data_IF_347963154668
#
_entry.id   IF_347963154668
#
_cell.length_a   1.000
_cell.length_b   1.000
_cell.length_c   1.000
_cell.angle_alpha   90.00
_cell.angle_beta   90.00
_cell.angle_gamma   90.00
#
_symmetry.space_group_name_H-M   'P 1'
#
loop_
_entity.id
_entity.type
_entity.pdbx_description
1 polymer ?
#
# COMPACT_ATOMS: atom_id res chain seq x y z
N UNK A 1 -35.31 81.12 37.85
CA UNK A 1 -34.32 80.86 37.00
C UNK A 1 -33.98 79.43 36.59
N UNK A 2 -34.22 79.15 35.73
CA UNK A 2 -34.85 77.80 34.91
C UNK A 2 -33.65 76.83 34.52
N UNK A 3 -33.70 75.73 35.00
CA UNK A 3 -31.93 74.79 34.76
C UNK A 3 -32.32 73.84 33.48
N UNK A 4 -31.23 74.14 32.72
CA UNK A 4 -30.91 73.44 31.15
C UNK A 4 -30.94 72.05 31.76
N UNK A 5 -31.69 71.41 30.76
CA UNK A 5 -31.31 69.92 30.46
C UNK A 5 -30.75 69.38 29.29
N UNK A 6 -29.54 69.29 29.41
CA UNK A 6 -28.78 68.66 27.45
C UNK A 6 -29.16 67.16 27.93
N UNK A 7 -30.04 66.67 26.82
CA UNK A 7 -30.38 65.31 26.21
C UNK A 7 -29.25 65.27 25.32
N UNK A 8 -28.35 64.04 26.23
CA UNK A 8 -27.57 63.10 25.58
C UNK A 8 -28.02 62.25 24.28
N UNK A 9 -28.26 62.31 22.96
CA UNK A 9 -28.52 61.65 22.16
C UNK A 9 -27.51 59.92 21.92
N UNK A 10 -27.47 58.88 22.85
CA UNK A 10 -26.66 57.93 21.91
C UNK A 10 -27.04 57.31 20.64
N UNK A 11 -26.01 57.18 19.80
CA UNK A 11 -26.18 56.88 18.47
C UNK A 11 -25.34 55.36 18.97
N UNK A 12 -26.26 54.28 18.52
CA UNK A 12 -26.30 52.90 18.62
C UNK A 12 -25.41 52.80 17.50
N UNK A 13 -24.28 52.51 16.87
CA UNK A 13 -23.76 52.04 15.95
C UNK A 13 -23.43 50.28 15.78
N UNK A 14 -24.55 49.72 15.08
CA UNK A 14 -25.00 48.49 14.73
C UNK A 14 -23.78 47.56 13.91
N UNK A 15 -22.61 47.57 14.29
CA UNK A 15 -22.04 46.38 13.85
C UNK A 15 -22.46 44.99 13.18
N UNK A 16 -23.29 45.13 11.77
CA UNK A 16 -23.18 43.99 11.56
C UNK A 16 -21.94 42.94 10.75
N UNK A 17 -21.41 42.25 11.57
CA UNK A 17 -20.68 41.10 11.12
C UNK A 17 -21.24 40.30 10.57
N UNK A 18 -21.05 40.43 9.02
CA UNK A 18 -21.64 39.22 7.92
C UNK A 18 -20.55 38.56 8.06
N UNK A 19 -20.60 37.08 9.02
CA UNK A 19 -19.49 36.14 8.49
C UNK A 19 -20.12 35.19 7.43
N UNK A 20 -19.14 35.88 6.60
CA UNK A 20 -19.27 34.63 5.29
C UNK A 20 -18.76 33.31 5.53
N UNK A 21 -19.43 32.05 6.02
CA UNK A 21 -19.32 30.96 5.71
C UNK A 21 -19.07 30.52 4.51
N UNK A 22 -17.69 30.70 4.18
CA UNK A 22 -17.32 29.47 2.90
C UNK A 22 -17.21 28.41 3.19
N UNK A 23 -18.50 28.04 2.49
CA UNK A 23 -18.69 26.61 2.75
C UNK A 23 -17.82 25.91 1.58
N UNK A 24 -16.32 25.56 2.04
CA UNK A 24 -15.77 24.84 0.87
C UNK A 24 -15.90 23.16 0.93
N UNK A 25 -17.17 23.24 0.19
CA UNK A 25 -17.65 21.67 -0.31
C UNK A 25 -16.03 20.65 -0.62
N UNK A 26 -16.07 20.17 0.55
CA UNK A 26 -14.73 19.00 0.29
C UNK A 26 -15.69 18.34 -0.59
N UNK A 27 -15.29 17.91 -1.68
CA UNK A 27 -15.11 16.96 -2.74
C UNK A 27 -14.57 15.86 -2.13
N UNK A 28 -15.26 15.03 -1.39
CA UNK A 28 -13.96 13.72 -1.04
C UNK A 28 -13.21 12.93 -2.40
N UNK A 29 -11.78 12.45 -2.14
CA UNK A 29 -11.01 11.88 -2.92
C UNK A 29 -11.83 11.30 -3.91
N UNK A 30 -11.39 11.47 -4.96
CA UNK A 30 -12.35 10.95 -6.65
C UNK A 30 -11.75 9.36 -6.51
N UNK A 31 -12.59 8.06 -6.76
CA UNK A 31 -12.34 7.03 -7.36
C UNK A 31 -12.63 7.07 -8.68
N UNK A 32 -11.43 6.34 -9.19
CA UNK A 32 -11.26 5.86 -10.88
C UNK A 32 -10.80 4.53 -10.62
N UNK A 33 -11.96 4.27 -11.92
CA UNK A 33 -11.39 2.80 -12.47
C UNK A 33 -10.53 2.40 -14.09
N UNK A 34 -9.54 2.17 -13.53
CA UNK A 34 -8.49 2.18 -14.86
C UNK A 34 -8.18 0.61 -15.56
N UNK A 35 -8.25 0.22 -16.55
CA UNK A 35 -8.05 -0.49 -17.65
C UNK A 35 -6.54 -0.66 -17.31
N UNK A 36 -5.61 -1.63 -17.32
CA UNK A 36 -4.74 -1.99 -17.18
C UNK A 36 -4.03 -2.94 -18.45
N UNK A 37 -4.33 -2.98 -19.33
CA UNK A 37 -3.48 -4.03 -20.20
C UNK A 37 -2.26 -4.64 -19.86
N UNK A 38 -2.66 -5.89 -19.81
CA UNK A 38 -0.75 -6.75 -19.81
C UNK A 38 -0.52 -7.13 -21.56
N UNK A 39 0.28 -6.30 -22.22
CA UNK A 39 0.76 -6.86 -23.34
C UNK A 39 1.52 -8.60 -23.07
N UNK A 40 2.28 -8.63 -22.62
CA UNK A 40 3.05 -10.14 -22.03
C UNK A 40 2.66 -11.09 -21.36
N UNK A 41 0.89 -10.56 -20.88
CA UNK A 41 -0.01 -11.89 -20.83
C UNK A 41 -0.88 -11.92 -21.42
N UNK A 42 -1.42 -10.79 -22.45
CA UNK A 42 -2.36 -10.68 -22.64
C UNK A 42 -3.82 -10.57 -22.42
N UNK A 43 -3.71 -10.01 -21.15
CA UNK A 43 -4.79 -9.55 -20.01
C UNK A 43 -5.26 -8.21 -20.09
N UNK A 44 -6.94 -7.96 -20.27
CA UNK A 44 -6.93 -6.78 -19.33
C UNK A 44 -7.28 -6.99 -18.06
N UNK A 45 -6.37 -5.95 -17.42
CA UNK A 45 -6.45 -6.36 -15.63
C UNK A 45 -6.86 -4.79 -15.40
N UNK A 46 -7.20 -4.64 -14.23
CA UNK A 46 -7.84 -3.62 -13.98
C UNK A 46 -7.21 -2.79 -12.57
N UNK A 47 -7.04 -1.66 -12.06
CA UNK A 47 -6.83 -0.80 -10.81
C UNK A 47 -7.81 -0.08 -10.56
N UNK A 48 -7.93 0.21 -9.01
CA UNK A 48 -8.45 1.28 -8.54
C UNK A 48 -7.60 2.36 -8.04
N UNK A 49 -7.92 3.69 -8.66
CA UNK A 49 -6.86 4.43 -8.45
C UNK A 49 -7.84 5.47 -7.58
N UNK A 50 -7.67 6.40 -6.21
CA UNK A 50 -8.01 7.14 -5.50
C UNK A 50 -7.16 8.36 -5.39
N UNK A 51 -7.49 9.77 -5.98
CA UNK A 51 -7.15 11.02 -5.75
C UNK A 51 -7.26 11.73 -5.14
N UNK A 52 -5.79 12.07 -4.30
CA UNK A 52 -6.79 13.37 -2.89
C UNK A 52 -7.56 14.34 -4.00
N UNK A 53 -8.37 15.40 -2.89
CA UNK A 53 -8.92 16.46 -3.40
C UNK A 53 -8.07 17.38 -4.05
N UNK A 54 -6.94 17.66 -3.43
CA UNK A 54 -5.88 18.57 -3.97
C UNK A 54 -5.80 17.97 -5.79
N UNK A 55 -5.75 16.66 -5.81
CA UNK A 55 -5.58 16.65 -7.27
C UNK A 55 -6.60 17.50 -8.26
N UNK A 56 -7.90 17.62 -7.70
CA UNK A 56 -8.80 18.46 -8.90
C UNK A 56 -8.69 19.96 -8.84
N UNK A 57 -8.55 20.21 -7.61
CA UNK A 57 -8.49 21.50 -7.16
C UNK A 57 -6.66 22.37 -7.61
N UNK A 58 -6.01 21.86 -8.21
CA UNK A 58 -4.42 22.16 -8.40
C UNK A 58 -4.86 22.53 -9.86
N UNK A 59 -5.67 22.22 -10.59
CA UNK A 59 -6.22 23.05 -11.95
C UNK A 59 -5.33 22.10 -12.89
N UNK A 60 -4.81 22.96 -14.18
CA UNK A 60 -4.02 22.56 -14.72
C UNK A 60 -2.01 22.58 -14.16
N UNK A 61 -1.99 22.98 -13.14
CA UNK A 61 -0.65 23.31 -12.16
C UNK A 61 -0.05 22.13 -12.59
N UNK A 62 1.34 22.31 -12.80
CA UNK A 62 2.15 21.21 -12.54
C UNK A 62 2.23 20.85 -11.42
N UNK A 63 1.76 20.12 -10.12
CA UNK A 63 1.70 19.63 -9.06
C UNK A 63 1.63 18.15 -9.13
N UNK A 64 2.75 17.70 -8.60
CA UNK A 64 2.75 16.10 -9.03
C UNK A 64 2.79 15.52 -7.99
N UNK A 65 2.34 14.66 -7.71
CA UNK A 65 1.82 13.51 -6.48
C UNK A 65 2.86 12.16 -6.36
N UNK A 66 3.47 11.72 -4.73
CA UNK A 66 3.53 10.50 -4.42
C UNK A 66 2.86 9.17 -4.58
N UNK A 67 2.54 8.37 -5.30
CA UNK A 67 2.15 7.06 -5.58
C UNK A 67 2.70 6.08 -4.48
N UNK A 68 1.36 5.50 -3.58
CA UNK A 68 1.16 4.18 -2.82
C UNK A 68 0.46 3.56 -3.75
N UNK A 69 1.24 2.56 -4.59
CA UNK A 69 0.81 0.77 -4.34
C UNK A 69 0.71 -0.10 -3.54
N UNK A 70 -1.23 -0.46 -3.34
CA UNK A 70 -1.50 -1.13 -2.39
C UNK A 70 -2.38 -2.32 -2.87
N UNK A 71 -1.02 -3.00 -2.29
CA UNK A 71 -1.35 -4.57 -3.19
C UNK A 71 -2.61 -5.40 -2.36
N UNK A 72 -3.54 -6.25 -3.10
CA UNK A 72 -4.17 -6.97 -2.38
C UNK A 72 -3.84 -8.27 -1.72
N UNK A 73 -4.59 -9.18 -0.64
CA UNK A 73 -3.73 -10.36 -0.18
C UNK A 73 -4.54 -11.42 -1.34
N UNK A 74 -4.59 -12.67 -1.39
CA UNK A 74 -4.62 -14.07 -1.64
C UNK A 74 -6.19 -14.34 -1.78
N UNK A 75 -6.82 -14.88 -3.09
CA UNK A 75 -7.61 -14.76 -3.02
C UNK A 75 -8.74 -14.08 -3.27
N UNK A 76 -7.96 -12.45 -3.55
CA UNK A 76 -8.74 -11.13 -3.21
C UNK A 76 -8.89 -10.53 -4.50
N UNK A 77 -9.07 -9.15 -4.98
CA UNK A 77 -8.55 -8.56 -6.40
C UNK A 77 -8.71 -7.04 -5.89
N UNK A 78 -8.55 -6.19 -7.28
CA UNK A 78 -7.93 -5.15 -7.20
C UNK A 78 -8.94 -4.03 -5.74
N UNK A 79 -9.99 -4.08 -5.94
CA UNK A 79 -10.90 -3.19 -5.33
C UNK A 79 -11.20 -4.13 -3.83
N UNK A 80 -10.09 -4.81 -3.20
CA UNK A 80 -10.44 -5.27 -2.09
C UNK A 80 -10.40 -4.46 -1.05
N UNK A 81 -9.36 -3.32 -1.48
CA UNK A 81 -9.19 -2.26 0.30
C UNK A 81 -10.58 -0.96 0.28
N UNK A 82 -11.27 -0.88 -0.80
CA UNK A 82 -12.40 -0.08 -1.03
C UNK A 82 -13.60 -0.91 -0.30
N UNK A 83 -13.46 -2.04 -0.68
CA UNK A 83 -14.91 -2.83 -0.81
C UNK A 83 -15.03 -3.88 0.24
N UNK A 84 -14.04 -4.38 1.33
CA UNK A 84 -13.84 -5.13 1.95
C UNK A 84 -13.24 -4.73 3.12
N UNK A 85 -12.51 -3.41 3.68
CA UNK A 85 -12.26 -2.58 4.94
C UNK A 85 -13.05 -2.24 5.52
N UNK A 86 -13.22 -2.55 6.58
CA UNK A 86 -14.46 -2.08 7.46
C UNK A 86 -14.74 -0.63 7.58
N UNK A 87 -14.14 0.45 7.38
CA UNK A 87 -14.24 1.56 7.28
C UNK A 87 -14.09 1.99 5.51
N UNK A 88 -14.76 2.21 5.09
CA UNK A 88 -15.25 3.01 3.24
C UNK A 88 -14.48 3.85 3.23
N UNK A 89 -14.23 4.86 4.18
CA UNK A 89 -13.46 6.31 4.08
C UNK A 89 -12.33 5.82 4.14
N UNK A 90 -11.39 5.19 4.82
CA UNK A 90 -10.02 4.74 4.74
C UNK A 90 -9.27 5.24 4.55
N UNK A 91 -9.49 5.13 3.00
CA UNK A 91 -8.65 4.65 1.62
C UNK A 91 -8.12 6.29 1.44
N UNK A 92 -9.68 6.74 0.97
CA UNK A 92 -9.57 8.23 0.60
C UNK A 92 -8.95 9.22 1.92
N UNK A 93 -9.69 9.24 3.32
CA UNK A 93 -9.07 9.67 4.30
C UNK A 93 -7.02 9.65 4.18
N UNK A 94 -6.69 8.42 4.01
CA UNK A 94 -5.10 8.23 3.59
C UNK A 94 -4.74 9.61 2.45
N UNK A 95 -5.16 9.35 1.46
CA UNK A 95 -5.07 9.82 0.47
C UNK A 95 -4.80 11.30 0.49
N UNK A 96 -5.85 11.79 1.00
CA UNK A 96 -6.35 13.26 1.37
C UNK A 96 -4.95 14.13 2.31
N UNK A 97 -4.95 13.39 3.75
CA UNK A 97 -4.51 13.56 4.68
C UNK A 97 -2.85 13.45 4.55
N UNK A 98 -2.46 12.78 3.66
CA UNK A 98 -0.98 12.53 3.14
C UNK A 98 -0.78 13.45 1.72
N UNK A 99 -1.86 13.54 0.96
CA UNK A 99 -1.60 13.87 -0.24
C UNK A 99 -0.89 13.00 -1.53
N UNK A 100 -1.47 11.78 -1.39
CA UNK A 100 -1.24 10.56 -2.31
C UNK A 100 -2.10 10.32 -3.29
N UNK A 101 -2.12 10.00 -4.43
CA UNK A 101 -2.48 8.92 -5.48
C UNK A 101 -1.74 7.41 -4.79
N UNK A 102 -3.56 6.80 -4.76
CA UNK A 102 -3.55 5.57 -4.51
C UNK A 102 -3.88 4.53 -5.20
N UNK A 103 -2.86 3.53 -5.55
CA UNK A 103 -3.21 2.73 -6.51
C UNK A 103 -3.23 1.99 -6.09
N UNK A 104 -4.37 0.53 -6.50
CA UNK A 104 -4.89 -0.56 -6.25
C UNK A 104 -4.52 -1.62 -7.51
N UNK A 105 -3.64 -2.15 -7.78
CA UNK A 105 -3.68 -2.68 -9.14
C UNK A 105 -4.44 -4.48 -8.95
N UNK A 106 -4.79 -4.88 -9.91
CA UNK A 106 -5.29 -6.70 -9.61
C UNK A 106 -4.10 -7.36 -9.48
N UNK A 107 -4.06 -8.85 -9.14
CA UNK A 107 -2.83 -9.59 -9.21
C UNK A 107 -3.06 -11.01 -9.50
N UNK A 108 -4.75 -10.92 -9.47
CA UNK A 108 -5.25 -12.39 -9.43
C UNK A 108 -4.98 -12.95 -8.27
N UNK A 109 -6.38 -13.71 -8.03
CA UNK A 109 -6.28 -14.91 -6.79
C UNK A 109 -4.79 -15.48 -6.12
N UNK A 110 -3.89 -15.45 -7.07
CA UNK A 110 -2.26 -16.15 -6.30
C UNK A 110 -1.22 -16.08 -7.05
N UNK A 111 -1.73 -15.15 -7.97
CA UNK A 111 -0.30 -14.75 -8.60
C UNK A 111 0.88 -14.97 -7.34
N UNK A 112 0.92 -14.08 -6.33
CA UNK A 112 1.85 -13.77 -5.36
C UNK A 112 3.05 -12.94 -5.96
N UNK A 113 2.39 -11.89 -7.20
CA UNK A 113 2.95 -10.93 -7.51
C UNK A 113 4.59 -11.46 -8.01
N UNK A 114 4.69 -12.32 -8.39
CA UNK A 114 6.07 -13.40 -9.27
C UNK A 114 5.70 -13.32 -10.74
N UNK A 115 6.65 -13.34 -11.58
CA UNK A 115 6.98 -14.08 -12.81
C UNK A 115 7.12 -15.61 -12.62
N UNK A 116 6.15 -16.25 -13.05
CA UNK A 116 5.38 -17.41 -13.06
C UNK A 116 6.78 -18.28 -14.06
N UNK A 117 7.83 -19.30 -13.49
CA UNK A 117 8.17 -20.18 -14.05
C UNK A 117 7.67 -21.13 -15.21
N UNK A 118 6.31 -21.13 -14.83
CA UNK A 118 5.95 -22.46 -15.48
C UNK A 118 4.83 -22.05 -16.31
N UNK A 119 3.67 -21.12 -15.44
CA UNK A 119 2.41 -20.46 -16.34
C UNK A 119 3.00 -18.78 -17.17
N UNK A 120 3.11 -19.28 -18.31
CA UNK A 120 3.25 -18.39 -19.54
C UNK A 120 2.81 -16.59 -19.10
N UNK A 121 1.05 -17.03 -19.19
CA UNK A 121 0.83 -15.67 -18.83
C UNK A 121 0.22 -15.17 -17.28
N UNK A 122 1.18 -15.79 -16.60
CA UNK A 122 1.12 -15.05 -14.77
C UNK A 122 2.66 -14.64 -14.56
N UNK A 123 3.09 -13.55 -15.47
CA UNK A 123 4.29 -12.43 -15.33
C UNK A 123 3.86 -10.79 -14.46
N UNK A 124 3.54 -11.30 -13.10
CA UNK A 124 2.92 -10.71 -12.28
C UNK A 124 4.05 -9.38 -11.84
N UNK A 125 5.12 -10.07 -11.43
CA UNK A 125 6.41 -9.31 -11.64
C UNK A 125 6.24 -8.30 -12.37
N UNK A 126 6.40 -8.67 -13.72
CA UNK A 126 6.71 -7.50 -14.69
C UNK A 126 5.71 -6.64 -15.07
N UNK A 127 4.34 -7.09 -15.30
CA UNK A 127 3.17 -6.29 -15.19
C UNK A 127 3.29 -5.09 -14.15
N UNK A 128 3.30 -5.55 -12.77
CA UNK A 128 3.13 -4.63 -11.82
C UNK A 128 4.46 -3.67 -12.01
N UNK A 129 5.53 -3.89 -11.71
CA UNK A 129 7.22 -3.19 -11.89
C UNK A 129 7.14 -2.15 -13.32
N UNK A 130 6.78 -2.47 -14.53
CA UNK A 130 7.06 -1.85 -15.88
C UNK A 130 5.09 -1.44 -16.74
N UNK A 131 3.98 -2.19 -16.35
CA UNK A 131 3.08 -2.26 -17.33
C UNK A 131 1.90 -1.38 -16.26
N UNK A 132 1.89 -1.30 -14.54
CA UNK A 132 0.92 -0.54 -13.98
C UNK A 132 1.78 0.71 -13.98
N UNK A 133 3.18 0.48 -13.37
CA UNK A 133 3.71 2.15 -13.45
C UNK A 133 3.46 2.69 -14.50
N UNK A 134 4.09 2.47 -15.37
CA UNK A 134 4.31 2.91 -17.15
C UNK A 134 2.77 3.86 -17.51
N UNK A 135 1.68 3.13 -17.11
CA UNK A 135 0.44 3.47 -17.25
C UNK A 135 -0.38 4.18 -16.19
N UNK A 136 -0.16 4.49 -15.12
CA UNK A 136 -0.24 5.28 -13.84
C UNK A 136 0.60 6.51 -13.98
N UNK A 137 2.09 6.32 -14.50
CA UNK A 137 1.93 8.16 -14.74
C UNK A 137 2.31 8.21 -15.84
N UNK A 138 1.69 7.62 -17.26
CA UNK A 138 0.82 8.68 -18.43
C UNK A 138 -0.40 8.97 -18.06
N UNK A 139 -1.17 8.46 -17.32
CA UNK A 139 -2.52 8.88 -17.29
C UNK A 139 -2.51 9.89 -15.49
N UNK A 140 -1.79 9.63 -14.85
CA UNK A 140 -1.61 10.17 -13.74
C UNK A 140 -0.67 11.53 -13.71
N UNK A 141 -0.53 12.53 -12.74
CA UNK A 141 0.25 13.63 -12.11
C UNK A 141 1.11 13.42 -10.87
N UNK A 142 1.99 12.17 -11.27
CA UNK A 142 3.25 11.57 -10.42
C UNK A 142 4.23 12.22 -10.49
N UNK A 143 5.04 11.96 -9.00
CA UNK A 143 6.35 11.60 -9.35
C UNK A 143 7.30 10.29 -10.08
N UNK A 144 7.83 10.52 -10.87
CA UNK A 144 8.55 9.57 -11.58
C UNK A 144 9.60 9.44 -11.41
N UNK A 145 9.35 9.26 -10.42
CA UNK A 145 11.44 8.77 -9.73
C UNK A 145 11.01 8.15 -8.24
N UNK A 146 11.78 6.90 -8.23
CA UNK A 146 12.04 6.12 -6.75
C UNK A 146 11.41 6.76 -5.41
N UNK A 147 11.67 8.03 -5.24
CA UNK A 147 11.48 8.65 -4.32
C UNK A 147 9.96 9.45 -4.37
N UNK A 148 9.75 9.27 -5.09
CA UNK A 148 7.98 9.18 -5.56
C UNK A 148 6.91 8.16 -4.75
N UNK A 149 7.68 7.00 -5.37
CA UNK A 149 6.69 5.69 -5.13
C UNK A 149 6.95 5.01 -3.70
N UNK A 150 6.20 4.30 -3.20
CA UNK A 150 5.94 3.40 -2.40
C UNK A 150 4.92 2.31 -2.43
N UNK A 151 5.47 1.52 -1.87
CA UNK A 151 4.39 0.13 -2.05
C UNK A 151 4.41 -0.84 -0.85
N UNK A 152 3.02 -1.18 -0.64
CA UNK A 152 2.69 -1.85 0.67
C UNK A 152 1.43 -3.32 0.06
N UNK A 153 0.87 -3.69 1.23
CA UNK A 153 -0.33 -4.71 0.79
C UNK A 153 -0.05 -5.17 2.40
N UNK A 154 -1.37 -6.56 2.35
CA UNK A 154 -1.90 -7.34 3.20
C UNK A 154 -1.40 -8.65 2.74
N UNK A 155 -1.02 -9.64 3.60
CA UNK A 155 -0.95 -11.74 3.04
C UNK A 155 0.10 -11.54 1.77
N UNK A 156 -0.37 -11.74 0.97
CA UNK A 156 0.60 -12.29 -0.55
C UNK A 156 0.43 -10.88 -1.08
N UNK A 157 -0.23 -9.74 -0.36
CA UNK A 157 0.33 -8.00 -1.35
C UNK A 157 1.46 -7.76 -0.10
N UNK A 158 1.33 -8.22 1.01
CA UNK A 158 2.40 -7.70 1.71
C UNK A 158 3.77 -8.40 1.55
N UNK A 159 3.55 -9.86 1.34
CA UNK A 159 4.75 -10.16 0.79
C UNK A 159 5.21 -9.65 -0.91
N UNK A 160 4.24 -9.56 -2.12
CA UNK A 160 4.69 -9.12 -3.44
C UNK A 160 5.24 -7.68 -2.78
N UNK A 161 4.76 -6.59 -1.84
CA UNK A 161 5.21 -5.58 -1.94
C UNK A 161 6.94 -5.14 -1.77
N UNK A 162 7.43 -6.28 -0.40
CA UNK A 162 8.72 -6.45 0.13
C UNK A 162 9.58 -7.40 -1.27
N UNK A 163 8.74 -8.02 -1.83
CA UNK A 163 9.44 -8.73 -2.97
C UNK A 163 9.80 -8.05 -4.14
N UNK A 164 8.97 -7.08 -4.73
CA UNK A 164 8.95 -6.28 -6.00
C UNK A 164 10.19 -5.22 -5.23
N UNK A 165 10.16 -4.59 -4.39
CA UNK A 165 10.92 -3.45 -4.10
C UNK A 165 12.14 -4.22 -3.75
N UNK A 166 12.60 -5.11 -3.17
CA UNK A 166 14.17 -5.75 -2.95
C UNK A 166 14.53 -5.94 -4.27
N UNK A 167 13.56 -6.57 -5.02
CA UNK A 167 14.18 -7.27 -6.97
C UNK A 167 14.51 -5.71 -7.54
N UNK A 168 13.62 -4.40 -7.40
CA UNK A 168 13.51 -3.34 -8.18
C UNK A 168 13.89 -2.23 -7.12
N UNK A 169 15.25 -1.95 -6.60
CA UNK A 169 15.58 -0.88 -5.72
C UNK A 169 15.66 0.32 -6.26
N UNK A 170 15.60 0.48 -7.86
CA UNK A 170 15.22 1.85 -8.40
C UNK A 170 13.89 1.61 -9.04
N UNK A 171 12.71 1.48 -8.47
CA UNK A 171 11.48 1.94 -8.77
C UNK A 171 11.00 2.64 -7.57
N UNK A 172 11.25 2.00 -6.18
CA UNK A 172 10.58 2.47 -4.80
C UNK A 172 11.61 2.82 -3.88
N UNK A 173 11.20 4.24 -3.29
CA UNK A 173 12.11 4.28 -1.68
C UNK A 173 11.34 3.55 -0.70
N UNK A 174 10.55 3.28 -0.64
CA UNK A 174 9.98 2.57 0.45
C UNK A 174 8.72 1.20 0.72
N UNK A 175 8.98 0.00 1.48
CA UNK A 175 8.05 -0.80 1.12
C UNK A 175 7.35 -1.10 2.67
N UNK A 176 6.97 -1.41 2.33
CA UNK A 176 5.57 -2.10 3.70
C UNK A 176 4.90 -3.54 3.34
N UNK A 177 5.04 -4.21 4.84
CA UNK A 177 4.07 -5.71 4.85
C UNK A 177 2.87 -5.48 5.93
N UNK A 178 1.76 -6.20 5.76
CA UNK A 178 0.90 -6.26 6.53
C UNK A 178 0.54 -7.64 6.58
N UNK A 179 1.01 -8.39 8.03
CA UNK A 179 0.86 -9.70 7.69
C UNK A 179 1.51 -10.83 6.71
N UNK A 180 2.62 -10.05 5.92
CA UNK A 180 3.27 -10.96 5.12
C UNK A 180 3.21 -12.27 4.90
N UNK A 181 3.72 -13.25 3.81
CA UNK A 181 3.22 -14.64 3.92
C UNK A 181 5.06 -14.48 3.27
N UNK A 182 6.12 -14.31 3.92
CA UNK A 182 7.13 -13.65 3.91
C UNK A 182 8.19 -14.84 3.98
N UNK A 183 7.78 -16.05 3.98
CA UNK A 183 8.73 -16.72 3.89
C UNK A 183 7.88 -18.38 3.62
N UNK A 184 8.26 -18.51 2.56
CA UNK A 184 7.22 -19.71 1.50
C UNK A 184 7.80 -21.42 2.08
N UNK A 185 8.64 -21.74 2.93
CA UNK A 185 8.53 -22.67 3.79
C UNK A 185 7.43 -22.75 4.98
N UNK A 186 6.24 -23.49 4.58
CA UNK A 186 5.13 -23.13 4.73
C UNK A 186 5.59 -24.31 6.38
N UNK A 187 6.23 -25.02 7.03
CA UNK A 187 6.69 -25.38 7.71
C UNK A 187 6.33 -23.78 9.28
N UNK A 188 7.13 -22.78 8.90
CA UNK A 188 7.01 -21.94 9.78
C UNK A 188 5.40 -20.87 9.94
N UNK A 189 4.72 -21.66 8.96
CA UNK A 189 3.19 -21.13 9.10
C UNK A 189 1.97 -21.68 10.26
N UNK A 190 1.42 -21.25 10.92
CA UNK A 190 1.08 -21.68 11.77
C UNK A 190 -0.17 -22.00 11.21
N UNK A 191 -0.61 -23.10 10.69
CA UNK A 191 -2.06 -23.77 9.62
C UNK A 191 -1.96 -24.83 10.21
N UNK A 192 -3.11 -25.68 10.07
CA UNK A 192 -3.51 -26.85 10.04
C UNK A 192 -2.83 -27.54 8.76
N UNK A 193 -2.86 -28.59 9.21
CA UNK A 193 -1.91 -29.86 8.06
C UNK A 193 -2.53 -29.67 6.31
N UNK A 194 -3.75 -29.83 6.60
CA UNK A 194 -4.70 -29.93 5.23
C UNK A 194 -4.74 -28.39 4.64
N UNK A 195 -4.67 -27.03 5.21
CA UNK A 195 -4.78 -25.93 4.78
C UNK A 195 -3.40 -25.66 4.52
N UNK A 196 -2.35 -26.43 4.82
CA UNK A 196 -1.02 -26.01 4.52
C UNK A 196 -0.60 -26.85 3.01
N UNK A 197 -1.28 -28.24 3.10
CA UNK A 197 -1.51 -28.97 1.57
C UNK A 197 -2.21 -27.99 0.31
N UNK A 198 -2.92 -27.87 1.00
CA UNK A 198 -4.03 -26.84 -0.32
C UNK A 198 -3.21 -25.43 -0.52
N UNK A 199 -2.20 -24.97 0.54
CA UNK A 199 -1.34 -23.76 0.09
C UNK A 199 -0.54 -24.22 -0.95
N UNK A 200 0.18 -25.30 0.11
CA UNK A 200 1.18 -25.74 -0.97
C UNK A 200 0.97 -26.13 -2.37
N UNK A 201 -0.01 -26.80 -2.98
CA UNK A 201 -0.62 -27.16 -3.67
C UNK A 201 -0.59 -25.78 -4.77
N UNK A 202 -1.13 -24.84 -4.55
CA UNK A 202 -1.24 -23.39 -5.38
C UNK A 202 0.05 -22.95 -5.66
N UNK A 203 0.88 -23.10 -4.58
CA UNK A 203 2.28 -22.69 -5.17
C UNK A 203 2.52 -23.51 -5.99
N UNK A 204 2.72 -24.50 -6.32
CA UNK A 204 2.86 -25.57 -7.00
C UNK A 204 2.72 -25.49 -8.19
N UNK A 205 1.83 -24.65 -8.45
CA UNK A 205 1.07 -24.23 -9.85
C UNK A 205 1.89 -23.16 -10.74
N UNK A 206 2.08 -22.36 -10.03
CA UNK A 206 2.69 -21.10 -10.19
C UNK A 206 4.42 -20.95 -10.22
N UNK A 207 4.88 -22.10 -9.40
CA UNK A 207 6.50 -21.74 -8.93
C UNK A 207 7.21 -23.29 -9.72
N UNK A 208 6.22 -24.18 -9.91
CA UNK A 208 6.10 -25.57 -10.23
C UNK A 208 7.06 -26.69 -8.86
N UNK A 209 6.95 -27.84 -9.16
CA UNK A 209 6.68 -28.78 -7.69
C UNK A 209 7.56 -28.36 -6.97
N UNK A 210 7.54 -28.41 -5.55
CA UNK A 210 8.61 -28.00 -4.55
C UNK A 210 10.15 -29.19 -4.09
N UNK A 211 9.79 -30.41 -5.04
CA UNK A 211 10.43 -31.24 -4.82
C UNK A 211 11.74 -31.05 -5.59
N UNK A 212 10.46 -30.49 -7.23
CA UNK A 212 11.93 -30.22 -8.17
C UNK A 212 12.85 -29.05 -8.41
N UNK A 213 12.60 -28.25 -6.62
CA UNK A 213 12.98 -26.47 -6.87
C UNK A 213 14.11 -26.88 -6.34
N UNK A 214 15.70 -26.46 -6.80
CA UNK A 214 16.59 -26.95 -6.35
C UNK A 214 17.12 -26.25 -4.56
N UNK A 215 16.26 -25.06 -4.65
CA UNK A 215 16.66 -24.28 -3.39
C UNK A 215 15.10 -24.58 -2.32
N UNK A 216 14.26 -25.36 -2.73
CA UNK A 216 12.90 -25.67 -2.49
C UNK A 216 12.34 -24.00 -1.97
N UNK A 217 12.31 -23.25 -3.49
CA UNK A 217 11.13 -22.14 -3.49
C UNK A 217 12.31 -20.94 -2.33
N UNK A 218 13.21 -21.11 -1.90
CA UNK A 218 13.96 -20.12 -1.09
C UNK A 218 14.30 -18.81 -1.72
N UNK A 219 14.71 -19.16 -3.19
CA UNK A 219 14.85 -17.82 -4.07
C UNK A 219 13.44 -17.09 -4.05
N UNK A 220 12.30 -17.74 -4.02
CA UNK A 220 11.31 -16.83 -3.68
C UNK A 220 10.76 -16.04 -2.49
N UNK A 221 11.00 -16.62 -1.54
CA UNK A 221 10.95 -16.22 0.42
C UNK A 221 11.64 -14.66 0.15
N UNK A 222 10.95 -14.27 0.40
CA UNK A 222 11.36 -12.64 1.09
C UNK A 222 12.04 -12.60 1.88
N UNK A 223 12.05 -13.73 3.34
CA UNK A 223 13.37 -13.77 4.35
C UNK A 223 14.34 -13.91 3.59
N UNK A 224 14.95 -14.58 2.49
CA UNK A 224 16.13 -14.94 1.85
C UNK A 224 16.43 -13.58 1.61
N UNK A 225 16.04 -13.04 1.20
CA UNK A 225 16.37 -11.25 0.78
C UNK A 225 16.62 -10.42 1.14
N UNK A 226 17.01 -10.84 2.86
CA UNK A 226 17.20 -9.74 3.96
C UNK A 226 18.77 -9.10 3.68
N UNK A 227 19.69 -9.44 2.70
CA UNK A 227 21.05 -9.29 2.57
C UNK A 227 20.85 -7.50 1.57
N UNK A 228 20.04 -8.25 0.74
CA UNK A 228 19.63 -7.71 -0.65
C UNK A 228 18.86 -5.79 -0.45
N UNK A 229 17.93 -6.34 0.90
CA UNK A 229 17.40 -5.31 2.00
C UNK A 229 18.46 -4.07 2.22
N UNK A 230 19.36 -4.80 2.69
CA UNK A 230 20.57 -3.76 3.54
C UNK A 230 21.12 -2.97 2.63
N UNK A 231 21.17 -3.93 1.39
CA UNK A 231 22.65 -3.18 -0.14
C UNK A 231 21.87 -2.20 -0.38
N UNK A 232 20.22 -1.99 -0.18
CA UNK A 232 19.58 -1.03 -1.64
C UNK A 232 18.64 -0.32 -1.15
N UNK A 233 19.35 -0.01 1.01
CA UNK A 233 18.70 0.95 1.05
C UNK A 233 17.33 1.25 1.27
N UNK A 234 16.45 0.22 1.04
CA UNK A 234 15.38 0.36 1.12
C UNK A 234 14.89 0.78 2.50
N UNK A 235 13.85 1.78 2.51
CA UNK A 235 13.13 1.98 3.72
C UNK A 235 12.17 1.03 4.26
N UNK A 236 11.91 -0.04 5.27
CA UNK A 236 11.01 -0.51 5.41
C UNK A 236 10.06 -0.55 6.70
N UNK A 237 8.79 -1.09 6.32
CA UNK A 237 7.83 -1.12 7.70
C UNK A 237 7.16 -2.48 7.62
N UNK A 238 7.37 -3.24 8.58
CA UNK A 238 6.91 -4.35 8.65
C UNK A 238 5.70 -4.18 10.25
N UNK A 239 4.42 -4.54 9.78
CA UNK A 239 3.28 -5.38 10.56
C UNK A 239 2.41 -6.75 10.76
N UNK A 240 2.35 -7.59 11.73
CA UNK A 240 1.71 -8.72 11.75
C UNK A 240 1.19 -8.85 13.28
N UNK A 241 -0.08 -9.16 13.21
CA UNK A 241 -1.24 -10.04 14.35
C UNK A 241 -0.19 -10.89 15.47
N UNK A 242 -0.46 -10.82 16.36
CA UNK A 242 0.62 -12.06 17.10
C UNK A 242 -0.59 -13.31 17.11
N UNK A 243 -1.59 -13.53 17.00
CA UNK A 243 -2.68 -14.26 16.73
C UNK A 243 -2.85 -15.04 15.02
N UNK A 244 -1.75 -13.89 14.03
CA UNK A 244 -1.61 -14.00 12.60
C UNK A 244 -1.28 -15.50 12.59
N UNK A 245 -1.27 -16.33 11.49
CA UNK A 245 -0.80 -17.57 11.41
C UNK A 245 0.23 -17.50 10.54
N UNK A 246 0.79 -15.88 10.06
CA UNK A 246 2.15 -15.74 9.39
C UNK A 246 3.26 -14.83 10.48
N UNK A 247 2.70 -15.37 11.69
CA UNK A 247 3.65 -14.28 12.74
C UNK A 247 4.97 -14.54 12.51
N UNK A 248 5.24 -16.07 12.71
CA UNK A 248 6.42 -16.64 12.69
C UNK A 248 7.53 -16.08 11.10
N UNK A 249 6.94 -16.35 10.37
CA UNK A 249 7.56 -15.34 9.06
C UNK A 249 8.13 -14.41 8.90
N UNK A 250 7.12 -13.10 9.66
CA UNK A 250 7.40 -12.18 9.81
C UNK A 250 8.48 -11.66 10.97
N UNK A 251 7.99 -12.49 11.92
CA UNK A 251 9.54 -12.39 13.03
C UNK A 251 10.52 -13.10 12.54
N UNK A 252 10.78 -13.78 11.81
CA UNK A 252 12.03 -14.47 10.91
C UNK A 252 12.36 -13.16 10.08
N UNK A 253 11.82 -13.00 9.17
CA UNK A 253 12.59 -11.63 8.98
C UNK A 253 12.85 -10.34 9.80
N UNK A 254 12.21 -9.72 10.61
CA UNK A 254 12.51 -9.35 11.40
C UNK A 254 13.92 -9.44 12.52
N UNK A 255 14.28 -10.75 12.46
CA UNK A 255 15.60 -11.44 13.47
C UNK A 255 16.43 -11.17 11.84
N UNK A 256 16.61 -11.33 11.03
CA UNK A 256 17.19 -11.78 10.01
C UNK A 256 17.71 -10.02 9.79
N UNK A 257 16.62 -9.27 9.70
CA UNK A 257 17.10 -7.40 9.38
C UNK A 257 17.43 -6.90 10.83
N UNK A 258 17.45 -7.49 12.02
CA UNK A 258 18.21 -6.66 13.03
C UNK A 258 19.75 -7.39 12.71
N UNK A 259 19.81 -8.86 12.74
CA UNK A 259 21.05 -9.39 12.37
C UNK A 259 22.10 -8.96 11.74
N UNK A 260 21.65 -8.64 10.53
CA UNK A 260 22.34 -8.10 8.83
C UNK A 260 22.20 -6.41 9.59
N UNK A 261 21.66 -6.02 10.47
CA UNK A 261 21.98 -4.48 11.15
C UNK A 261 20.85 -3.84 10.07
N UNK A 262 20.04 -4.07 9.11
CA UNK A 262 18.90 -3.04 8.39
C UNK A 262 18.26 -2.39 9.06
N UNK A 263 18.30 -1.31 8.94
CA UNK A 263 17.05 -0.26 9.69
C UNK A 263 15.84 -0.39 9.06
N UNK A 264 14.88 -0.80 9.78
CA UNK A 264 13.35 -0.98 9.39
C UNK A 264 12.18 -1.01 10.74
N UNK A 265 11.11 -0.54 10.61
CA UNK A 265 10.11 -0.78 11.60
C UNK A 265 9.23 -1.43 11.10
N UNK A 266 9.21 -2.24 12.84
CA UNK A 266 8.52 -3.51 13.02
C UNK A 266 7.25 -3.43 14.02
N UNK A 267 6.23 -4.12 14.10
CA UNK A 267 5.74 -3.83 15.00
C UNK A 267 4.59 -5.31 14.93
N UNK A 268 4.63 -5.44 16.53
CA UNK A 268 3.21 -6.52 16.74
C UNK A 268 2.13 -6.36 17.25
N UNK A 269 1.27 -6.32 16.88
CA UNK A 269 -0.20 -5.62 17.38
C UNK A 269 -0.90 -7.24 18.10
N UNK A 270 -1.85 -6.77 18.70
CA UNK A 270 -3.51 -7.29 19.19
C UNK A 270 -3.95 -7.77 18.13
N UNK A 271 -4.41 -9.14 17.54
CA UNK A 271 -4.97 -9.67 16.05
C UNK A 271 -5.04 -10.47 15.80
N UNK A 272 -5.32 -10.96 14.35
CA UNK A 272 -5.06 -12.00 13.66
C UNK A 272 -5.62 -11.58 12.35
N UNK A 273 -5.41 -12.79 11.40
CA UNK A 273 -4.90 -12.49 9.65
C UNK A 273 -6.41 -11.99 9.39
N UNK A 274 -6.98 -10.49 9.50
CA UNK A 274 -8.44 -10.22 9.47
C UNK A 274 -7.95 -8.68 8.97
N UNK A 275 -9.38 -8.10 8.12
CA UNK A 275 -9.73 -6.53 7.67
C UNK A 275 -9.68 -5.59 8.60
N UNK A 276 -9.76 -6.22 9.69
CA UNK A 276 -10.08 -4.93 11.20
C UNK A 276 -8.88 -4.88 11.48
N UNK A 277 -7.70 -5.85 11.82
CA UNK A 277 -5.94 -5.64 11.66
C UNK A 277 -5.82 -4.77 10.51
N UNK A 278 -5.77 -5.20 9.33
CA UNK A 278 -5.26 -4.98 7.93
C UNK A 278 -5.73 -2.96 8.28
N UNK A 279 -6.93 -2.92 8.54
CA UNK A 279 -7.66 -1.32 8.61
C UNK A 279 -6.35 -0.49 9.55
N UNK A 280 -6.60 -1.42 10.59
CA UNK A 280 -5.49 -0.52 11.73
C UNK A 280 -4.38 -0.23 12.00
N UNK A 281 -3.44 -1.30 10.84
CA UNK A 281 -2.10 -1.20 10.56
C UNK A 281 -1.56 -0.07 9.22
N UNK A 282 -2.62 -0.26 8.17
CA UNK A 282 -2.51 0.12 7.51
C UNK A 282 -2.13 2.46 7.46
N UNK A 283 -2.75 2.84 8.45
CA UNK A 283 -2.60 4.17 8.65
C UNK A 283 -1.50 4.54 8.93
N UNK A 284 -0.38 3.56 10.16
CA UNK A 284 0.85 3.85 10.76
C UNK A 284 1.86 3.47 9.40
N UNK A 285 1.60 2.50 8.47
CA UNK A 285 2.42 2.37 7.12
C UNK A 285 2.23 3.61 6.33
N UNK A 286 1.30 3.54 5.86
CA UNK A 286 1.44 5.35 5.48
C UNK A 286 1.97 6.67 5.84
N UNK A 287 2.05 6.51 7.47
CA UNK A 287 2.82 8.08 8.33
C UNK A 287 3.67 8.01 8.28
N UNK A 288 4.66 6.70 7.74
CA UNK A 288 6.18 6.16 7.64
C UNK A 288 6.14 6.75 6.69
N UNK A 289 5.63 5.78 5.74
CA UNK A 289 5.73 6.37 3.90
C UNK A 289 5.74 8.15 4.09
N UNK A 290 4.69 8.68 4.91
CA UNK A 290 4.95 10.01 4.44
C UNK A 290 6.08 11.19 5.01
N UNK A 291 6.63 10.08 6.09
CA UNK A 291 7.76 10.73 6.26
C UNK A 291 9.61 10.45 5.18
N UNK A 292 9.10 9.57 5.01
CA UNK A 292 9.93 9.12 3.84
C UNK A 292 10.11 10.29 2.47
N UNK A 293 9.07 10.40 2.05
CA UNK A 293 8.41 10.64 0.67
C UNK A 293 9.00 12.39 1.51
N UNK A 294 8.63 12.70 2.75
CA UNK A 294 9.19 14.09 2.75
C UNK A 294 10.65 14.57 3.14
N UNK A 295 11.50 13.45 3.07
CA UNK A 295 13.03 13.42 3.46
C UNK A 295 13.80 13.30 2.39
N UNK A 296 13.03 13.08 0.91
CA UNK A 296 13.58 12.83 -0.35
C UNK A 296 13.52 13.66 -1.04
#
# INVERSE_FOLDING_TARGET
MPALKQTLTAWSLLFFFFAFCLTFSSQGAKVDSLDVPSTLMNKNLRAVVVLPDSYASAGKNKTTYPVLYLLHGGFGHFNDWITKTPDKTLIHRLADQYNLIVVMPEGEVFSYYVNSPVIQDSQFETYLTKEVIDKIDKTYRTIRMPKGRVITGLSMGGYGALYLATRHPDLYCAAGSMSGALNLDMNAWKLPPDATKGIKAEFEKILGPFSQSPDGWASYSVVGMADKMKTNGLKLVIDCGVDDFLIEPNRELHRRLVFNQTPHDYSERPGGHSWEFWQNALPYQVQFFSKVLNEN
#
